data_IF_785477191681
#
_entry.id   IF_785477191681
#
_cell.length_a   1.000
_cell.length_b   1.000
_cell.length_c   1.000
_cell.angle_alpha   90.00
_cell.angle_beta   90.00
_cell.angle_gamma   90.00
#
_symmetry.space_group_name_H-M   'P 1'
#
loop_
_entity.id
_entity.type
_entity.pdbx_description
1 polymer ?
#
# COMPACT_ATOMS: atom_id res chain seq x y z
N UNK A 1 -0.94 15.47 17.80
CA UNK A 1 -0.31 14.46 17.08
C UNK A 1 0.41 14.15 18.47
N UNK A 2 1.12 12.32 18.05
CA UNK A 2 2.34 12.18 18.97
C UNK A 2 3.35 12.76 18.59
N UNK A 3 3.59 13.03 20.72
CA UNK A 3 4.92 14.12 20.72
C UNK A 3 6.02 13.40 20.47
N UNK A 4 6.20 12.00 20.26
CA UNK A 4 7.50 11.48 19.52
C UNK A 4 7.82 10.91 18.12
N UNK A 5 6.95 11.70 17.28
CA UNK A 5 7.35 11.17 15.71
C UNK A 5 7.40 12.80 15.44
N UNK A 6 8.03 13.18 14.43
CA UNK A 6 8.56 14.38 13.74
C UNK A 6 7.22 14.45 13.08
N UNK A 7 6.78 16.09 13.11
CA UNK A 7 5.89 16.36 12.66
C UNK A 7 5.87 16.55 10.78
N UNK A 8 4.60 16.12 10.46
CA UNK A 8 4.58 16.14 8.66
C UNK A 8 5.50 15.41 8.02
N UNK A 9 6.03 14.11 8.54
CA UNK A 9 6.63 13.50 8.07
C UNK A 9 6.30 11.89 7.65
N UNK A 10 5.22 11.96 7.73
CA UNK A 10 4.32 10.16 7.55
C UNK A 10 4.96 10.01 6.29
N UNK A 11 4.62 10.66 5.14
CA UNK A 11 4.94 10.12 3.70
C UNK A 11 6.71 9.85 3.79
N UNK A 12 7.05 10.16 4.64
CA UNK A 12 8.58 9.71 4.53
C UNK A 12 9.06 8.45 5.85
N UNK A 13 8.22 8.23 6.38
CA UNK A 13 7.94 6.95 7.39
C UNK A 13 7.22 5.70 6.64
N UNK A 14 6.25 6.13 5.51
CA UNK A 14 5.98 5.63 4.48
C UNK A 14 6.47 4.54 3.50
N UNK A 15 7.40 5.68 2.97
CA UNK A 15 8.79 5.20 2.26
C UNK A 15 9.58 4.38 3.09
N UNK A 16 10.17 5.24 4.22
CA UNK A 16 11.27 3.96 5.04
C UNK A 16 10.82 3.06 5.07
N UNK A 17 9.22 2.25 5.34
CA UNK A 17 9.04 0.62 6.15
C UNK A 17 9.62 0.17 4.95
N UNK A 18 9.19 0.69 3.68
CA UNK A 18 9.20 -0.47 2.21
C UNK A 18 10.51 -0.18 1.81
N UNK A 19 11.55 0.82 2.03
CA UNK A 19 13.12 0.71 2.02
C UNK A 19 13.93 -0.39 3.14
N UNK A 20 13.31 -0.49 4.24
CA UNK A 20 13.70 -1.27 5.05
C UNK A 20 13.22 -2.57 4.71
N UNK A 21 11.90 -3.40 4.72
CA UNK A 21 11.38 -4.17 3.90
C UNK A 21 12.35 -4.52 3.03
N UNK A 22 12.66 -4.17 1.71
CA UNK A 22 13.22 -4.51 0.52
C UNK A 22 14.94 -4.84 1.20
N UNK A 23 15.42 -3.77 1.73
CA UNK A 23 16.73 -3.97 2.67
C UNK A 23 16.72 -5.60 3.47
N UNK A 24 15.73 -6.18 4.22
CA UNK A 24 16.02 -7.40 4.64
C UNK A 24 15.24 -8.31 4.21
N UNK A 25 14.28 -8.14 2.81
CA UNK A 25 14.15 -9.38 2.22
C UNK A 25 12.50 -9.63 3.22
N UNK A 26 12.23 -8.95 3.40
CA UNK A 26 10.73 -9.32 4.05
C UNK A 26 9.75 -9.32 3.11
N UNK A 27 9.09 -8.59 2.06
CA UNK A 27 8.88 -8.81 1.10
C UNK A 27 6.87 -8.64 1.45
N UNK A 28 6.94 -7.83 2.38
CA UNK A 28 5.39 -7.86 3.24
C UNK A 28 4.89 -6.45 3.33
N UNK A 29 5.39 -5.23 2.81
CA UNK A 29 5.29 -4.44 2.44
C UNK A 29 4.81 -4.09 0.96
N UNK A 30 3.76 -3.53 0.78
CA UNK A 30 3.53 -3.23 -1.26
C UNK A 30 4.76 -1.89 -1.60
N UNK A 31 5.48 -2.07 -2.61
CA UNK A 31 6.52 -1.06 -2.84
C UNK A 31 5.74 0.40 -2.46
N UNK A 32 6.67 1.26 -1.58
CA UNK A 32 6.18 2.27 -1.41
C UNK A 32 7.13 3.65 -1.79
N UNK A 33 6.84 4.46 -2.66
CA UNK A 33 8.25 5.71 -2.67
C UNK A 33 7.54 7.28 -2.80
N UNK A 34 8.27 7.89 -2.66
CA UNK A 34 8.09 9.55 -2.50
C UNK A 34 7.69 9.75 -4.14
N UNK A 35 6.89 10.11 -4.27
CA UNK A 35 6.20 10.93 -5.92
C UNK A 35 5.90 12.43 -5.31
N UNK A 36 5.98 13.08 -6.71
CA UNK A 36 5.01 14.48 -7.33
C UNK A 36 4.26 14.01 -7.84
N UNK A 37 2.77 14.48 -7.57
CA UNK A 37 1.80 14.07 -8.37
C UNK A 37 0.81 15.75 -8.37
N UNK A 38 0.10 15.96 -9.33
CA UNK A 38 -0.80 16.76 -9.94
C UNK A 38 -2.47 15.78 -9.74
N UNK A 39 -3.23 16.43 -9.18
CA UNK A 39 -4.68 15.79 -9.79
C UNK A 39 -5.44 17.03 -9.44
N UNK A 40 -6.60 17.31 -9.85
CA UNK A 40 -7.59 18.11 -9.57
C UNK A 40 -8.47 17.26 -8.02
N UNK A 41 -8.41 16.57 -8.02
CA UNK A 41 -9.31 16.07 -7.04
C UNK A 41 -8.61 16.45 -5.38
N UNK A 42 -7.16 16.58 -5.48
CA UNK A 42 -6.29 16.51 -4.31
C UNK A 42 -6.55 18.24 -3.75
N UNK A 43 -6.63 18.23 -2.52
CA UNK A 43 -6.63 19.48 -1.85
C UNK A 43 -5.94 20.57 -1.67
N UNK A 44 -6.68 21.73 -2.48
CA UNK A 44 -5.45 23.02 -2.69
C UNK A 44 -5.85 24.08 -2.39
N UNK A 45 -5.20 25.12 -2.08
CA UNK A 45 -5.37 26.18 -1.51
C UNK A 45 -6.05 27.11 -2.64
N UNK A 46 -7.57 27.62 -2.36
CA UNK A 46 -8.05 28.02 -3.28
C UNK A 46 -7.56 29.55 -3.64
N UNK A 47 -6.06 29.64 -3.90
CA UNK A 47 -5.09 30.50 -4.24
C UNK A 47 -4.43 30.09 -5.51
N UNK A 48 -4.15 28.99 -5.01
CA UNK A 48 -3.41 27.74 -5.79
C UNK A 48 -4.63 27.75 -7.26
N UNK A 49 -5.60 26.84 -7.03
CA UNK A 49 -6.47 27.28 -7.46
C UNK A 49 -7.01 28.05 -8.58
N UNK A 50 -6.64 29.20 -8.12
CA UNK A 50 -7.34 30.71 -8.93
C UNK A 50 -6.20 31.15 -10.10
N UNK A 51 -5.23 30.75 -9.38
CA UNK A 51 -3.65 30.72 -9.80
C UNK A 51 -3.69 30.14 -11.12
N UNK A 52 -3.98 28.54 -10.91
CA UNK A 52 -3.57 27.99 -12.07
C UNK A 52 -4.78 28.32 -13.19
N UNK A 53 -5.95 28.84 -12.87
CA UNK A 53 -7.12 28.95 -14.34
C UNK A 53 -6.61 30.59 -14.59
N UNK A 54 -5.88 31.34 -13.49
CA UNK A 54 -5.44 32.84 -14.66
C UNK A 54 -4.27 32.26 -15.46
N UNK A 55 -3.48 31.32 -15.18
CA UNK A 55 -2.26 31.35 -16.30
C UNK A 55 -2.88 30.82 -17.08
N UNK A 56 -3.66 29.68 -17.21
CA UNK A 56 -4.59 29.16 -18.32
C UNK A 56 -5.14 29.88 -19.09
N UNK A 57 -5.93 30.52 -18.74
CA UNK A 57 -6.66 31.50 -19.74
C UNK A 57 -5.73 32.39 -20.30
N UNK A 58 -4.87 33.07 -19.55
CA UNK A 58 -3.92 33.93 -19.73
C UNK A 58 -2.86 33.67 -21.27
N UNK A 59 -2.38 31.89 -21.37
CA UNK A 59 -1.98 31.33 -21.83
C UNK A 59 -2.63 31.27 -23.55
N UNK A 60 -4.08 30.96 -23.00
CA UNK A 60 -4.92 30.81 -23.95
C UNK A 60 -4.95 31.88 -24.80
N UNK A 61 -5.38 32.89 -24.30
CA UNK A 61 -6.03 34.32 -24.70
C UNK A 61 -4.37 35.32 -24.93
N UNK A 62 -3.29 34.89 -24.79
CA UNK A 62 -2.12 35.69 -24.98
C UNK A 62 -1.13 35.04 -25.07
N UNK A 63 -0.94 34.08 -25.81
CA UNK A 63 0.17 33.30 -25.65
C UNK A 63 1.59 33.83 -25.77
N UNK A 64 1.81 34.89 -26.15
CA UNK A 64 3.61 35.48 -25.50
C UNK A 64 3.64 35.68 -24.87
N UNK A 65 2.98 36.08 -23.85
CA UNK A 65 2.65 36.14 -22.46
C UNK A 65 2.71 34.97 -22.01
N UNK A 66 1.79 33.64 -22.12
CA UNK A 66 1.89 32.65 -21.04
C UNK A 66 3.04 31.99 -21.92
N UNK A 67 3.32 31.90 -22.55
CA UNK A 67 4.80 30.81 -22.93
C UNK A 67 6.06 31.14 -22.64
N UNK A 68 5.74 32.06 -21.28
CA UNK A 68 6.85 32.65 -19.99
C UNK A 68 6.34 31.80 -18.93
N UNK A 69 5.21 31.43 -19.09
CA UNK A 69 5.10 30.22 -17.84
C UNK A 69 5.85 29.38 -17.42
N UNK A 70 6.50 29.04 -16.65
CA UNK A 70 7.36 27.89 -16.38
C UNK A 70 6.20 26.78 -15.72
N UNK A 71 5.31 27.11 -15.34
CA UNK A 71 4.19 25.90 -15.35
C UNK A 71 2.94 26.60 -15.30
N UNK A 72 2.17 25.95 -16.49
CA UNK A 72 0.66 25.84 -16.06
C UNK A 72 -0.36 24.73 -15.57
N UNK A 73 -1.15 25.38 -14.46
CA UNK A 73 -1.98 23.76 -14.06
C UNK A 73 -1.28 24.02 -12.23
N UNK A 74 -1.99 23.33 -11.39
CA UNK A 74 -1.79 22.78 -10.07
C UNK A 74 -0.15 22.70 -9.66
N UNK A 75 -0.11 23.49 -8.39
CA UNK A 75 1.22 22.45 -7.94
C UNK A 75 1.26 20.97 -8.07
N UNK A 76 2.48 20.63 -8.08
CA UNK A 76 2.99 19.50 -7.60
C UNK A 76 2.74 19.14 -6.40
N UNK A 77 2.54 18.15 -5.68
CA UNK A 77 2.33 17.48 -4.24
C UNK A 77 3.09 16.64 -3.82
N UNK A 78 4.00 16.49 -3.12
CA UNK A 78 4.73 15.83 -2.72
C UNK A 78 4.35 14.30 -1.41
N UNK A 79 4.50 13.24 -1.75
CA UNK A 79 3.77 12.23 -1.21
C UNK A 79 4.11 11.19 -1.12
N UNK A 80 3.98 9.95 -0.31
CA UNK A 80 4.06 8.28 -0.75
C UNK A 80 2.75 8.06 -1.77
N UNK A 81 3.34 6.69 -2.15
CA UNK A 81 2.65 6.57 -3.54
C UNK A 81 2.87 4.61 -2.96
N UNK A 82 2.17 4.04 -2.69
CA UNK A 82 1.79 2.55 -2.42
C UNK A 82 1.05 2.03 -3.58
N UNK A 83 1.78 0.71 -3.77
CA UNK A 83 1.11 0.32 -4.61
C UNK A 83 0.32 -0.81 -4.32
N UNK A 84 -0.48 -0.64 -4.79
CA UNK A 84 -2.17 -1.35 -4.73
C UNK A 84 -1.86 -2.99 -4.21
N UNK A 85 -2.38 -4.10 -3.37
CA UNK A 85 -2.47 -5.05 -3.51
C UNK A 85 -3.86 -5.99 -3.88
N UNK A 86 -3.94 -6.78 -4.34
CA UNK A 86 -5.79 -7.54 -4.52
C UNK A 86 -5.72 -8.64 -4.08
N UNK A 87 -6.87 -8.81 -3.67
CA UNK A 87 -7.65 -9.94 -2.82
C UNK A 87 -6.97 -9.98 -1.57
N UNK A 88 -6.45 -9.03 -0.95
CA UNK A 88 -6.23 -8.77 0.61
C UNK A 88 -7.41 -8.48 1.21
N UNK A 89 -7.58 -8.79 2.75
CA UNK A 89 -8.81 -8.38 3.36
C UNK A 89 -7.66 -8.03 4.76
N UNK A 90 -8.47 -7.09 5.29
CA UNK A 90 -8.03 -6.65 6.94
C UNK A 90 -7.49 -8.12 7.72
N UNK A 91 -6.68 -8.04 8.34
CA UNK A 91 -6.73 -9.42 9.16
C UNK A 91 -7.36 -9.79 10.47
N UNK A 92 -7.93 -8.38 10.85
CA UNK A 92 -8.80 -8.93 11.87
C UNK A 92 -10.26 -9.83 11.16
N UNK A 93 -10.84 -9.85 9.86
CA UNK A 93 -11.36 -10.30 9.21
C UNK A 93 -11.07 -12.16 9.08
N UNK A 94 -10.16 -12.54 9.05
CA UNK A 94 -9.29 -13.83 9.01
C UNK A 94 -9.13 -14.40 10.09
N UNK A 95 -8.29 -13.28 11.24
CA UNK A 95 -8.13 -14.25 12.28
C UNK A 95 -9.44 -14.69 12.97
N UNK A 96 -10.70 -13.59 13.31
CA UNK A 96 -11.87 -14.02 13.61
C UNK A 96 -12.57 -15.64 12.98
N UNK A 97 -12.15 -15.75 12.30
CA UNK A 97 -12.33 -16.98 11.02
C UNK A 97 -11.47 -17.88 11.35
N UNK A 98 -10.72 -18.06 11.87
CA UNK A 98 -9.89 -18.82 11.81
C UNK A 98 -9.87 -19.49 13.46
N UNK A 99 -10.49 -18.74 14.27
CA UNK A 99 -10.92 -19.26 15.67
C UNK A 99 -12.56 -20.07 15.07
N UNK A 100 -12.87 -19.76 14.93
CA UNK A 100 -14.01 -20.62 14.48
C UNK A 100 -14.03 -22.01 13.70
N UNK A 101 -12.95 -21.88 12.61
CA UNK A 101 -12.59 -22.74 11.65
C UNK A 101 -11.20 -22.84 11.54
N UNK A 102 -10.70 -23.75 12.18
CA UNK A 102 -8.80 -23.23 12.47
C UNK A 102 -8.35 -23.71 10.86
N UNK A 103 -7.31 -23.10 10.83
CA UNK A 103 -5.98 -23.50 9.63
C UNK A 103 -5.60 -24.94 9.89
N UNK A 104 -5.54 -25.59 8.98
CA UNK A 104 -4.54 -26.88 8.73
C UNK A 104 -3.21 -26.33 9.16
N UNK A 105 -2.52 -27.09 9.60
CA UNK A 105 -0.86 -26.98 10.45
C UNK A 105 0.12 -26.50 9.51
N UNK A 106 -0.44 -26.98 8.10
CA UNK A 106 0.72 -26.65 7.07
C UNK A 106 0.51 -25.54 7.12
N UNK A 107 -0.36 -24.58 6.53
CA UNK A 107 -1.13 -23.10 6.48
C UNK A 107 -1.10 -22.64 8.08
N UNK A 108 -0.92 -22.89 9.06
CA UNK A 108 -0.97 -22.47 10.04
C UNK A 108 1.14 -21.98 10.19
N UNK A 109 1.64 -22.89 9.55
CA UNK A 109 3.21 -22.41 9.52
C UNK A 109 3.67 -21.76 8.85
N UNK A 110 3.03 -21.44 8.01
CA UNK A 110 3.32 -20.95 6.40
C UNK A 110 2.81 -19.02 6.91
N UNK A 111 1.18 -19.13 7.63
CA UNK A 111 1.12 -17.96 7.94
C UNK A 111 1.38 -17.05 9.51
N UNK A 112 2.54 -17.85 10.26
CA UNK A 112 3.23 -17.33 11.37
C UNK A 112 4.06 -17.05 10.58
N UNK A 113 5.13 -17.85 9.71
CA UNK A 113 5.99 -17.29 8.91
C UNK A 113 6.42 -16.14 8.64
N UNK A 114 5.07 -15.79 7.65
CA UNK A 114 4.48 -14.32 7.24
C UNK A 114 4.19 -13.15 8.08
N UNK A 115 4.34 -14.05 9.87
CA UNK A 115 3.27 -13.05 11.15
C UNK A 115 4.60 -12.19 11.22
N UNK A 116 6.04 -13.34 11.62
CA UNK A 116 7.16 -13.27 11.60
C UNK A 116 7.68 -11.88 11.47
N UNK A 117 7.83 -11.94 10.08
CA UNK A 117 8.41 -10.86 9.22
C UNK A 117 7.54 -9.57 9.20
N UNK A 118 6.37 -9.73 9.59
CA UNK A 118 5.66 -8.14 9.90
C UNK A 118 5.43 -7.90 11.40
N UNK A 119 6.06 -8.67 12.27
CA UNK A 119 7.03 -8.22 13.82
C UNK A 119 8.56 -7.67 13.51
N UNK A 120 8.92 -8.71 13.09
CA UNK A 120 10.29 -7.69 12.45
C UNK A 120 10.57 -6.60 11.93
N UNK A 121 9.73 -6.59 11.28
CA UNK A 121 9.37 -4.91 10.34
C UNK A 121 9.28 -3.98 11.29
N UNK A 122 7.90 -4.64 11.93
CA UNK A 122 7.32 -3.09 12.96
C UNK A 122 7.69 -3.12 14.19
N UNK A 123 8.91 -3.81 14.90
CA UNK A 123 9.77 -3.69 15.78
C UNK A 123 10.94 -2.87 15.47
N UNK A 124 11.44 -3.27 14.02
CA UNK A 124 13.06 -2.54 13.81
C UNK A 124 12.36 -0.42 13.59
N UNK A 125 11.39 -0.50 13.09
CA UNK A 125 10.72 0.35 12.52
C UNK A 125 10.08 1.32 13.48
N UNK A 126 10.01 0.48 14.44
CA UNK A 126 9.58 1.25 15.31
C UNK A 126 8.03 1.68 15.57
N UNK A 127 7.20 0.94 14.73
CA UNK A 127 5.54 1.15 14.72
C UNK A 127 4.76 1.86 15.53
N UNK A 128 3.98 2.76 15.68
CA UNK A 128 3.60 3.29 17.04
C UNK A 128 1.92 2.83 16.44
N UNK A 129 1.66 2.46 15.47
CA UNK A 129 0.13 2.16 15.03
C UNK A 129 -0.12 1.22 14.53
N UNK A 130 0.32 -0.09 14.59
CA UNK A 130 -0.03 -1.12 14.19
C UNK A 130 -1.54 -1.71 14.87
N UNK A 131 -2.55 -1.61 14.32
CA UNK A 131 -3.72 -2.65 14.52
C UNK A 131 -3.96 -3.63 13.43
N UNK A 132 -4.73 -4.30 14.00
CA UNK A 132 -5.51 -5.12 13.45
C UNK A 132 -6.09 -5.54 11.69
N UNK A 133 -6.37 -3.82 11.87
CA UNK A 133 -7.12 -3.65 10.65
C UNK A 133 -5.86 -2.54 9.80
N UNK A 134 -4.85 -2.79 10.82
CA UNK A 134 -3.66 -1.74 10.07
C UNK A 134 -2.56 -3.02 8.90
N UNK A 135 -2.87 -4.30 8.82
CA UNK A 135 -2.03 -4.82 7.90
C UNK A 135 -3.21 -6.08 7.31
N UNK A 136 -2.88 -6.71 6.10
CA UNK A 136 -4.13 -7.33 4.99
C UNK A 136 -3.52 -8.71 5.16
N UNK A 137 -4.11 -9.88 5.33
CA UNK A 137 -4.09 -11.12 5.03
C UNK A 137 -4.55 -11.42 3.46
N UNK A 138 -3.88 -12.07 2.32
CA UNK A 138 -4.59 -12.95 1.37
C UNK A 138 -4.34 -14.46 1.88
N UNK A 139 -5.84 -14.72 1.69
CA UNK A 139 -5.83 -16.54 1.82
C UNK A 139 -6.53 -17.58 0.55
N UNK A 140 -5.75 -18.10 0.26
CA UNK A 140 -6.40 -18.98 -1.31
C UNK A 140 -6.50 -20.07 -0.51
N UNK A 141 -8.19 -20.74 -0.46
CA UNK A 141 -8.16 -21.94 -0.37
C UNK A 141 -8.08 -22.72 -1.20
N UNK A 142 -7.35 -23.98 -1.08
CA UNK A 142 -7.01 -25.23 -1.88
C UNK A 142 -8.35 -25.57 -2.58
N UNK A 143 -8.28 -25.56 -4.33
CA UNK A 143 -8.99 -25.58 -4.79
C UNK A 143 -8.70 -26.68 -5.84
N UNK A 144 -9.79 -27.37 -5.94
CA UNK A 144 -9.69 -28.93 -6.23
C UNK A 144 -10.64 -28.03 -8.23
N UNK A 145 -9.29 -27.81 -9.29
CA UNK A 145 -9.26 -27.59 -10.44
C UNK A 145 -10.07 -28.88 -11.39
N UNK A 146 -11.38 -28.79 -11.46
CA UNK A 146 -12.09 -30.11 -11.72
C UNK A 146 -10.94 -30.48 -13.69
N UNK A 147 -10.95 -31.29 -13.85
CA UNK A 147 -10.37 -31.60 -15.18
C UNK A 147 -10.49 -31.36 -16.68
N UNK A 148 -10.08 -30.55 -17.15
CA UNK A 148 -11.05 -29.74 -18.38
C UNK A 148 -10.54 -31.67 -19.22
N UNK A 149 -11.91 -32.22 -20.34
CA UNK A 149 -12.07 -33.07 -20.54
C UNK A 149 -10.71 -33.71 -21.26
N UNK A 150 -9.85 -34.54 -20.90
CA UNK A 150 -9.62 -34.90 -21.92
C UNK A 150 -7.72 -35.53 -21.07
N UNK A 151 -7.32 -35.10 -20.08
CA UNK A 151 -5.99 -34.97 -19.55
C UNK A 151 -5.89 -35.55 -17.97
N UNK A 152 -5.22 -36.43 -18.42
CA UNK A 152 -5.07 -37.86 -17.29
C UNK A 152 -5.56 -37.47 -15.90
N UNK A 153 -5.88 -38.41 -14.57
CA UNK A 153 -6.28 -38.49 -13.58
C UNK A 153 -5.54 -37.84 -12.27
N UNK A 154 -4.67 -37.06 -12.92
CA UNK A 154 -4.38 -36.43 -11.54
C UNK A 154 -4.31 -34.59 -11.15
N UNK A 155 -5.52 -34.66 -10.42
CA UNK A 155 -5.81 -33.26 -10.26
C UNK A 155 -4.99 -32.25 -9.74
N UNK A 156 -4.11 -31.78 -10.79
CA UNK A 156 -3.37 -30.52 -9.71
C UNK A 156 -4.34 -29.65 -8.68
N UNK A 157 -3.92 -29.91 -7.09
CA UNK A 157 -4.13 -29.24 -6.15
C UNK A 157 -3.41 -28.00 -6.10
N UNK A 158 -3.76 -26.99 -6.42
CA UNK A 158 -2.70 -25.74 -6.02
C UNK A 158 -2.81 -25.43 -4.88
N UNK A 159 -1.56 -25.94 -3.78
CA UNK A 159 -1.25 -25.69 -2.46
C UNK A 159 -2.05 -24.78 -1.76
N UNK A 160 -2.94 -24.32 -0.48
CA UNK A 160 -3.06 -23.28 -0.03
C UNK A 160 -2.06 -21.93 0.11
N UNK A 161 -2.04 -20.77 -0.05
CA UNK A 161 -1.02 -19.74 -0.58
C UNK A 161 -1.63 -18.66 0.84
N UNK A 162 -1.04 -17.98 1.92
CA UNK A 162 -1.03 -17.48 2.59
C UNK A 162 -0.27 -16.21 2.70
N UNK A 163 -0.34 -14.66 2.95
CA UNK A 163 0.52 -13.60 2.47
C UNK A 163 0.11 -12.43 3.33
N UNK A 164 0.88 -12.04 3.70
CA UNK A 164 0.51 -10.69 4.25
C UNK A 164 1.34 -9.82 3.82
N UNK A 165 0.31 -8.28 4.00
CA UNK A 165 0.33 -7.07 3.36
C UNK A 165 0.31 -6.27 4.26
N UNK A 166 2.00 -5.27 4.65
CA UNK A 166 2.07 -4.31 5.66
C UNK A 166 1.81 -3.31 5.45
N UNK A 167 0.76 -2.14 5.36
CA UNK A 167 -0.06 -0.91 4.61
C UNK A 167 0.36 -0.04 6.13
N UNK A 168 -0.03 1.26 5.80
CA UNK A 168 -0.31 2.01 6.97
C UNK A 168 0.87 2.46 7.88
N UNK A 169 1.87 2.68 7.32
CA UNK A 169 3.02 2.70 7.84
C UNK A 169 3.92 4.05 8.53
N UNK A 170 2.83 5.08 8.12
CA UNK A 170 3.26 6.64 8.31
C UNK A 170 3.29 7.13 9.32
N UNK A 171 3.22 6.27 10.80
CA UNK A 171 3.31 6.59 12.04
C UNK A 171 4.43 5.67 12.85
N UNK A 172 5.57 5.42 11.99
CA UNK A 172 6.76 4.68 12.57
C UNK A 172 7.81 5.32 12.92
#
# INVERSE_FOLDING_TARGET
>A
GRSCLVPNQGYMSETGASVVDIKLGLNVVPKTKVVKLVSETFHYLRIDREKSHVKKIVYDHFPSVGRRFNRIGLPPKVGSFQVFVEGFKDADYWLRRWETDPLTESVKKQFQFEFEKLVVLDYIIRNTDRGNDNWLIKYEKPDVKKPEKGEEEWALVEPPVVKIAAIDNGLA
#
